data_IF_485063088821
#
_entry.id   IF_485063088821
#
_cell.length_a   1.000
_cell.length_b   1.000
_cell.length_c   1.000
_cell.angle_alpha   90.00
_cell.angle_beta   90.00
_cell.angle_gamma   90.00
#
_symmetry.space_group_name_H-M   'P 1'
#
loop_
_entity.id
_entity.type
_entity.pdbx_description
1 polymer ?
#
# COMPACT_ATOMS: atom_id res chain seq x y z
N UNK A 1 4.33 24.53 -5.33
CA UNK A 1 3.17 24.71 -4.80
C UNK A 1 2.76 23.67 -3.63
N UNK A 2 2.55 23.81 -2.30
CA UNK A 2 1.86 22.84 -1.70
C UNK A 2 0.80 22.60 -2.34
N UNK A 3 0.43 21.00 -2.22
CA UNK A 3 -0.88 20.22 -2.49
C UNK A 3 -0.80 19.14 -1.86
N UNK A 4 -2.64 18.83 -1.80
CA UNK A 4 -3.34 17.19 -1.32
C UNK A 4 -2.66 16.55 -2.08
N UNK A 5 -2.11 15.11 -2.23
CA UNK A 5 -2.24 14.49 -2.63
C UNK A 5 -2.60 12.95 -1.74
N UNK A 6 -3.78 11.96 -2.57
CA UNK A 6 -4.40 11.57 -2.45
C UNK A 6 -4.53 10.05 -2.86
N UNK A 7 -4.24 9.29 -2.41
CA UNK A 7 -3.56 7.15 -3.16
C UNK A 7 -5.19 6.68 -2.67
N UNK A 8 -5.90 6.66 -3.85
CA UNK A 8 -7.07 5.49 -3.46
C UNK A 8 -6.19 4.27 -3.75
N UNK A 9 -6.43 3.57 -3.09
CA UNK A 9 -5.40 2.13 -3.00
C UNK A 9 -4.17 2.52 -2.67
N UNK A 10 -3.39 0.96 -2.29
CA UNK A 10 -2.16 1.07 -1.76
C UNK A 10 -1.54 -0.82 -2.42
N UNK A 11 -2.36 -0.65 -3.45
CA UNK A 11 -2.05 -2.04 -3.98
C UNK A 11 -0.35 -1.72 -5.08
N UNK A 12 -0.16 -2.95 -5.75
CA UNK A 12 1.11 -2.66 -6.61
C UNK A 12 1.61 -1.78 -6.89
N UNK A 13 0.39 -1.01 -8.11
CA UNK A 13 0.57 0.06 -8.72
C UNK A 13 1.41 1.28 -8.06
N UNK A 14 0.85 1.31 -6.77
CA UNK A 14 1.28 2.91 -5.79
C UNK A 14 2.21 2.35 -4.89
N UNK A 15 2.74 1.03 -4.89
CA UNK A 15 3.19 0.73 -3.70
C UNK A 15 5.13 1.36 -3.80
N UNK A 16 5.35 1.44 -5.61
CA UNK A 16 6.50 1.99 -5.15
C UNK A 16 6.41 4.22 -4.89
N UNK A 17 5.73 4.58 -4.99
CA UNK A 17 5.29 5.92 -4.79
C UNK A 17 4.68 5.66 -2.98
N UNK A 18 4.23 4.99 -2.60
CA UNK A 18 4.03 4.65 -1.16
C UNK A 18 5.25 4.46 -0.61
N UNK A 19 6.21 3.93 -0.92
CA UNK A 19 7.70 3.98 -0.16
C UNK A 19 8.44 5.11 0.08
N UNK A 20 8.16 5.84 -0.71
CA UNK A 20 8.74 7.39 -1.00
C UNK A 20 7.78 8.23 -0.68
N UNK A 21 6.77 8.04 0.14
CA UNK A 21 5.74 9.05 0.65
C UNK A 21 6.01 10.20 1.48
N UNK A 22 8.03 9.86 2.67
CA UNK A 22 8.64 11.29 3.02
C UNK A 22 9.07 12.38 2.18
N UNK A 23 9.49 11.97 0.63
CA UNK A 23 9.84 12.66 0.03
C UNK A 23 8.79 13.91 -0.59
N UNK A 24 7.63 12.93 -0.60
CA UNK A 24 6.04 14.44 -0.61
C UNK A 24 6.04 15.06 0.25
N UNK A 25 6.19 14.44 1.20
CA UNK A 25 6.01 14.99 2.55
C UNK A 25 6.72 16.46 2.96
N UNK A 26 8.40 15.61 2.74
CA UNK A 26 9.07 16.97 3.24
C UNK A 26 9.13 17.76 1.72
N UNK A 27 8.50 17.80 1.20
CA UNK A 27 8.45 19.18 -0.30
C UNK A 27 6.84 20.00 0.29
N UNK A 28 6.35 19.27 1.11
CA UNK A 28 5.35 20.45 1.86
C UNK A 28 4.00 20.04 1.24
N UNK A 29 3.90 18.93 1.06
CA UNK A 29 2.75 18.15 0.38
C UNK A 29 2.09 17.78 1.46
N UNK A 30 0.64 17.50 1.36
CA UNK A 30 0.08 16.68 2.68
C UNK A 30 -0.31 15.57 1.81
N UNK A 31 -0.14 14.01 2.48
CA UNK A 31 -0.49 12.70 1.55
C UNK A 31 -1.45 12.44 2.21
N UNK A 32 -2.58 11.60 1.59
CA UNK A 32 -3.43 10.76 2.30
C UNK A 32 -3.81 9.41 1.62
N UNK A 33 -3.48 8.48 2.55
CA UNK A 33 -3.85 7.04 1.52
C UNK A 33 -4.67 6.46 2.15
N UNK A 34 -6.19 5.98 1.04
CA UNK A 34 -6.97 5.30 1.60
C UNK A 34 -7.30 4.23 0.97
N UNK A 35 -7.79 2.94 2.03
CA UNK A 35 -7.81 1.58 1.70
C UNK A 35 -8.39 1.31 2.60
N UNK A 36 -9.33 0.18 2.02
CA UNK A 36 -10.48 -0.74 2.61
C UNK A 36 -9.66 -1.56 4.27
N UNK A 37 -8.29 -2.05 3.99
CA UNK A 37 -7.85 -2.33 5.13
C UNK A 37 -6.42 -1.90 5.26
N UNK A 38 -5.88 -2.26 6.13
CA UNK A 38 -4.38 -2.21 7.09
C UNK A 38 -3.06 -3.03 6.27
N UNK A 39 -3.91 -3.99 5.54
CA UNK A 39 -3.27 -4.66 4.94
C UNK A 39 -3.69 -4.91 3.42
N UNK A 40 -2.44 -5.36 2.71
CA UNK A 40 -2.98 -5.43 0.85
C UNK A 40 -2.48 -6.80 1.11
N UNK A 41 -3.38 -7.49 0.02
CA UNK A 41 -2.50 -8.85 -0.39
C UNK A 41 -1.86 -8.83 -1.94
N UNK A 42 -1.11 -9.59 -1.82
CA UNK A 42 -0.45 -9.55 -3.48
C UNK A 42 -1.44 -10.35 -4.15
N UNK A 43 -2.02 -10.07 -5.17
CA UNK A 43 -2.70 -11.04 -6.05
C UNK A 43 -2.08 -11.61 -6.98
N UNK A 44 -0.52 -11.99 -7.35
CA UNK A 44 0.32 -12.86 -7.62
C UNK A 44 0.59 -14.19 -6.65
N UNK A 45 0.41 -13.86 -5.68
CA UNK A 45 -0.18 -15.13 -4.77
C UNK A 45 -1.25 -15.84 -4.34
N UNK A 46 -2.30 -15.53 -4.88
CA UNK A 46 -3.84 -15.33 -4.81
C UNK A 46 -3.76 -16.84 -5.23
N UNK A 47 -3.18 -17.31 -6.49
CA UNK A 47 -3.83 -19.54 -7.08
C UNK A 47 -3.12 -19.97 -5.92
N UNK A 48 -1.98 -19.31 -4.97
CA UNK A 48 -1.42 -20.05 -4.31
C UNK A 48 -1.82 -20.35 -3.44
N UNK A 49 -2.72 -19.39 -2.62
CA UNK A 49 -3.38 -19.06 -1.10
C UNK A 49 -4.79 -20.08 -1.62
N UNK A 50 -5.54 -20.08 -2.51
CA UNK A 50 -7.03 -20.63 -3.14
C UNK A 50 -6.30 -22.62 -2.95
N UNK A 51 -5.37 -22.50 -3.29
CA UNK A 51 -4.76 -23.79 -2.98
C UNK A 51 -4.46 -24.36 -2.29
N UNK A 52 -4.49 -23.76 -1.21
CA UNK A 52 -3.94 -24.12 -0.01
C UNK A 52 -2.76 -24.05 0.45
N UNK A 53 -2.03 -23.63 -0.65
CA UNK A 53 0.17 -23.33 -0.32
C UNK A 53 0.53 -22.77 0.60
N UNK A 54 -0.13 -21.27 0.57
CA UNK A 54 -0.66 -20.18 1.51
C UNK A 54 -1.48 -19.65 2.60
N UNK A 55 -0.86 -18.98 3.58
CA UNK A 55 -2.33 -18.62 4.28
C UNK A 55 -2.32 -17.52 4.38
N UNK A 56 -3.32 -16.53 4.61
CA UNK A 56 -3.66 -15.36 4.07
C UNK A 56 -2.72 -14.15 4.84
N UNK A 57 -1.99 -14.41 5.85
CA UNK A 57 -1.33 -13.54 6.23
C UNK A 57 0.36 -13.60 5.97
N UNK A 58 0.43 -14.90 5.11
CA UNK A 58 1.89 -15.16 4.02
C UNK A 58 1.86 -14.18 2.66
N UNK A 59 0.80 -13.76 2.35
CA UNK A 59 0.39 -12.96 1.09
C UNK A 59 -0.16 -11.55 1.06
N UNK A 60 0.04 -11.18 2.34
CA UNK A 60 0.00 -10.01 2.52
C UNK A 60 0.97 -9.17 3.39
N UNK A 61 0.88 -7.90 3.17
CA UNK A 61 1.88 -6.75 3.48
C UNK A 61 0.74 -5.78 4.66
N UNK A 62 1.63 -5.05 5.44
CA UNK A 62 0.91 -3.74 6.22
C UNK A 62 1.01 -2.55 5.59
N UNK A 63 0.35 -2.03 4.73
CA UNK A 63 0.02 -0.77 3.90
C UNK A 63 -0.50 0.37 4.65
N UNK A 64 -0.83 0.28 6.01
CA UNK A 64 -0.86 1.55 6.84
C UNK A 64 0.78 1.45 7.26
N UNK A 65 1.53 0.64 7.67
CA UNK A 65 2.37 0.65 8.48
C UNK A 65 3.28 1.51 7.34
N UNK A 66 2.96 0.96 5.55
CA UNK A 66 3.97 1.69 5.07
C UNK A 66 3.99 3.30 4.62
N UNK A 67 2.43 3.72 4.99
CA UNK A 67 1.84 5.24 5.24
C UNK A 67 2.39 6.15 6.77
N UNK A 68 2.75 5.44 7.28
CA UNK A 68 3.41 6.03 8.67
C UNK A 68 4.89 6.42 8.87
#
# INVERSE_FOLDING_TARGET
>A
MKKHLVFVGGGHAHLTALLHLKDYVDCGHRVTLISPSDYHYYSGMGPGMLSGIYRPQEIRFHVKKLAE
#
